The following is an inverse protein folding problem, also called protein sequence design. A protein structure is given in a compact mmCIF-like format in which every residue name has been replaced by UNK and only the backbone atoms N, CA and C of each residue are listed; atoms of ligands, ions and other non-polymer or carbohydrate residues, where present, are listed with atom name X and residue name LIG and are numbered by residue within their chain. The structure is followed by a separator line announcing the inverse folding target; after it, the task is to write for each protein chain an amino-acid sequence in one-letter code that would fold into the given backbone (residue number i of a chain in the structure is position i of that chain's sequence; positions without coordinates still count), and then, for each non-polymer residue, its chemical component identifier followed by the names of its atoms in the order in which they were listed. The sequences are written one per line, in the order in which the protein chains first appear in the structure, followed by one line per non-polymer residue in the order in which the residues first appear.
data_IF_528052004241
#
_entry.id   IF_528052004241
#
_cell.length_a   1.000
_cell.length_b   1.000
_cell.length_c   1.000
_cell.angle_alpha   90.00
_cell.angle_beta   90.00
_cell.angle_gamma   90.00
#
_symmetry.space_group_name_H-M   'P 1'
#
loop_
_entity.id
_entity.type
_entity.pdbx_description
1 polymer ?
#
# COMPACT_ATOMS: atom_id res chain seq x y z
N UNK A 1 -34.62 71.55 15.60
CA UNK A 1 -35.53 70.76 16.50
C UNK A 1 -34.94 69.46 15.87
N UNK A 2 -34.53 69.36 15.43
CA UNK A 2 -34.15 68.55 13.93
C UNK A 2 -32.61 68.11 13.64
N UNK A 3 -31.71 68.06 14.44
CA UNK A 3 -30.46 67.21 13.89
C UNK A 3 -29.85 66.26 15.05
N UNK A 4 -29.73 65.80 15.95
CA UNK A 4 -29.40 64.93 16.66
C UNK A 4 -30.17 63.36 16.95
N UNK A 5 -31.62 63.28 16.34
CA UNK A 5 -31.85 61.69 15.62
C UNK A 5 -31.56 61.29 14.24
N UNK A 6 -30.26 61.55 14.09
CA UNK A 6 -29.75 61.01 12.58
C UNK A 6 -28.48 60.21 12.79
N UNK A 7 -28.03 60.11 14.14
CA UNK A 7 -26.71 59.89 14.42
C UNK A 7 -26.50 58.31 15.32
N UNK A 8 -27.65 58.09 15.61
CA UNK A 8 -27.90 56.79 16.06
C UNK A 8 -28.18 55.16 15.89
N UNK A 9 -28.98 55.79 14.54
CA UNK A 9 -29.27 54.60 13.99
C UNK A 9 -28.16 53.90 13.11
N UNK A 10 -27.22 53.97 13.20
CA UNK A 10 -26.53 54.27 11.86
C UNK A 10 -25.13 52.55 12.46
N UNK A 11 -25.28 52.94 13.72
CA UNK A 11 -24.38 52.36 14.68
C UNK A 11 -25.07 50.92 14.79
N UNK A 12 -25.75 50.54 14.93
CA UNK A 12 -26.46 49.16 15.13
C UNK A 12 -26.69 48.05 13.78
N UNK A 13 -26.55 48.67 12.78
CA UNK A 13 -26.36 48.02 11.58
C UNK A 13 -25.08 47.23 11.25
N UNK A 14 -24.45 47.89 11.56
CA UNK A 14 -23.30 47.29 11.57
C UNK A 14 -22.71 46.23 12.19
N UNK A 15 -23.47 45.87 13.52
CA UNK A 15 -22.97 45.06 14.61
C UNK A 15 -23.47 43.87 14.43
N UNK A 16 -24.47 43.79 13.39
CA UNK A 16 -24.67 42.72 12.69
C UNK A 16 -24.08 41.82 11.99
N UNK A 17 -23.55 42.42 10.83
CA UNK A 17 -22.82 41.70 9.89
C UNK A 17 -21.61 41.35 9.92
N UNK A 18 -20.80 41.41 11.48
CA UNK A 18 -19.59 40.79 11.96
C UNK A 18 -20.09 39.59 12.27
N UNK A 19 -21.07 39.26 12.76
CA UNK A 19 -21.74 37.79 13.88
C UNK A 19 -21.55 36.69 12.34
N UNK A 20 -21.83 37.26 11.29
CA UNK A 20 -21.82 35.64 10.31
C UNK A 20 -20.80 35.51 9.68
N UNK A 21 -19.37 36.12 9.64
CA UNK A 21 -18.33 35.52 9.63
C UNK A 21 -17.43 34.92 10.52
N UNK A 22 -17.88 33.12 10.09
CA UNK A 22 -16.77 31.77 10.71
C UNK A 22 -17.18 30.87 11.21
N UNK A 23 -19.08 30.48 10.55
CA UNK A 23 -18.74 28.90 10.72
C UNK A 23 -17.57 28.50 9.48
N UNK A 24 -16.28 28.26 9.91
CA UNK A 24 -15.59 26.85 9.20
C UNK A 24 -16.39 25.61 10.02
N UNK A 25 -16.82 24.93 8.66
CA UNK A 25 -16.99 23.67 9.38
C UNK A 25 -15.84 23.21 9.70
N UNK A 26 -15.81 22.23 11.29
CA UNK A 26 -15.00 21.66 11.51
C UNK A 26 -14.39 20.39 10.60
N UNK A 27 -13.46 20.48 10.30
CA UNK A 27 -12.78 19.71 9.31
C UNK A 27 -12.67 18.41 9.68
N UNK A 28 -13.47 17.64 9.25
CA UNK A 28 -13.77 16.10 10.18
C UNK A 28 -12.60 15.29 9.99
N UNK A 29 -11.49 15.40 11.12
CA UNK A 29 -10.24 14.75 11.32
C UNK A 29 -10.23 12.97 11.14
N UNK A 30 -10.05 12.81 9.37
CA UNK A 30 -10.16 11.66 9.08
C UNK A 30 -9.66 10.88 9.91
N UNK A 31 -10.21 10.31 10.52
CA UNK A 31 -9.72 8.94 11.96
C UNK A 31 -9.32 7.83 10.87
N UNK A 32 -8.14 6.79 11.79
CA UNK A 32 -7.43 5.46 11.40
C UNK A 32 -8.69 4.42 11.23
N UNK A 33 -8.57 3.59 10.33
CA UNK A 33 -9.70 2.74 10.23
C UNK A 33 -8.58 1.76 9.77
N UNK A 34 -8.68 0.39 10.48
CA UNK A 34 -8.75 -0.85 10.32
C UNK A 34 -8.98 -1.47 8.63
N UNK A 35 -8.31 -2.62 7.89
CA UNK A 35 -8.13 -2.20 6.34
C UNK A 35 -9.06 -3.70 7.35
N UNK A 36 -8.28 -5.02 8.16
CA UNK A 36 -8.51 -6.26 8.46
C UNK A 36 -8.82 -6.06 9.72
N UNK A 37 -10.55 -7.12 9.19
CA UNK A 37 -11.34 -7.03 10.51
C UNK A 37 -10.93 -7.84 11.48
N UNK A 38 -9.79 -8.79 11.51
CA UNK A 38 -9.72 -9.60 12.63
C UNK A 38 -10.36 -10.87 13.05
N UNK A 39 -11.05 -11.66 11.71
CA UNK A 39 -12.12 -12.12 11.81
C UNK A 39 -11.90 -12.75 10.43
N UNK A 40 -11.72 -12.12 9.44
CA UNK A 40 -12.35 -13.45 8.02
C UNK A 40 -11.56 -12.47 7.23
N UNK A 41 -11.96 -13.00 6.14
CA UNK A 41 -11.12 -12.32 4.39
C UNK A 41 -12.22 -11.81 3.58
N UNK A 42 -13.41 -11.22 4.16
CA UNK A 42 -14.87 -11.24 3.24
C UNK A 42 -14.51 -9.67 2.63
N UNK A 43 -13.67 -8.76 3.15
CA UNK A 43 -13.45 -7.56 2.69
C UNK A 43 -12.29 -7.41 1.69
N UNK A 44 -11.63 -8.67 1.33
CA UNK A 44 -10.65 -9.04 0.18
C UNK A 44 -10.86 -9.99 -0.74
N UNK A 45 -9.97 -9.79 -1.39
CA UNK A 45 -9.89 -10.45 -3.51
C UNK A 45 -9.19 -11.01 -3.53
N UNK A 46 -9.20 -12.19 -3.59
CA UNK A 46 -7.77 -13.24 -3.81
C UNK A 46 -7.70 -13.45 -5.55
N UNK A 47 -6.16 -13.04 -5.95
CA UNK A 47 -5.55 -13.55 -6.88
C UNK A 47 -4.35 -14.33 -6.80
N UNK A 48 -4.16 -15.65 -7.55
CA UNK A 48 -3.44 -16.38 -7.92
C UNK A 48 -2.78 -16.73 -8.82
N UNK A 49 -1.59 -16.91 -9.25
CA UNK A 49 -1.21 -17.31 -10.52
C UNK A 49 -1.98 -18.29 -11.08
N UNK A 50 -2.39 -18.49 -12.15
CA UNK A 50 -3.23 -20.04 -12.64
C UNK A 50 -4.11 -20.24 -12.18
N UNK A 51 -5.08 -19.50 -11.16
CA UNK A 51 -6.04 -19.65 -10.81
C UNK A 51 -6.92 -18.12 -10.95
N UNK A 52 -8.47 -18.98 -10.93
CA UNK A 52 -9.48 -17.87 -11.14
C UNK A 52 -9.60 -16.59 -9.93
N UNK A 53 -9.91 -15.44 -10.45
CA UNK A 53 -9.88 -14.20 -9.01
C UNK A 53 -10.89 -14.44 -8.01
N UNK A 54 -10.44 -14.57 -6.76
CA UNK A 54 -11.51 -15.35 -5.19
C UNK A 54 -11.16 -16.73 -5.03
N UNK A 55 -10.05 -17.04 -5.64
CA UNK A 55 -9.41 -19.12 -5.28
C UNK A 55 -8.82 -18.48 -4.10
N UNK A 56 -9.11 -19.09 -2.98
CA UNK A 56 -7.72 -19.39 -2.36
C UNK A 56 -7.14 -20.27 -2.48
N UNK A 57 -6.25 -20.74 -3.52
CA UNK A 57 -5.37 -22.05 -3.69
C UNK A 57 -4.92 -22.21 -2.57
N UNK A 58 -4.95 -23.24 -1.92
CA UNK A 58 -4.04 -24.55 -0.68
C UNK A 58 -4.15 -23.72 0.64
N UNK A 59 -5.28 -22.69 0.75
CA UNK A 59 -5.39 -21.79 1.52
C UNK A 59 -4.47 -21.11 2.12
N UNK A 60 -4.01 -20.14 0.77
CA UNK A 60 -2.33 -19.60 0.96
C UNK A 60 -2.62 -18.63 2.02
N UNK A 61 -3.96 -17.73 2.04
CA UNK A 61 -4.11 -16.54 3.00
C UNK A 61 -5.30 -16.61 4.05
N UNK A 62 -4.81 -17.20 5.19
CA UNK A 62 -5.35 -18.03 6.31
C UNK A 62 -5.59 -16.42 7.53
N UNK A 63 -6.79 -16.48 8.60
CA UNK A 63 -6.86 -15.49 9.26
C UNK A 63 -6.19 -16.81 10.36
N UNK A 64 -5.78 -15.71 11.31
CA UNK A 64 -5.82 -16.56 12.95
C UNK A 64 -5.51 -15.29 14.08
N UNK A 65 -6.91 -15.40 14.83
CA UNK A 65 -7.31 -14.11 15.32
C UNK A 65 -6.89 -12.54 14.26
N UNK A 66 -6.05 -12.00 14.97
CA UNK A 66 -5.59 -10.22 14.81
C UNK A 66 -5.00 -10.42 13.15
N UNK A 67 -4.33 -11.81 12.77
CA UNK A 67 -3.33 -11.92 12.22
C UNK A 67 -4.01 -12.15 10.69
N UNK A 68 -3.15 -11.77 9.78
CA UNK A 68 -3.46 -12.13 8.35
C UNK A 68 -2.44 -13.02 7.75
N UNK A 69 -2.45 -14.26 7.36
CA UNK A 69 -1.21 -14.91 7.49
C UNK A 69 -1.13 -15.28 6.00
N UNK A 70 0.42 -15.39 5.10
CA UNK A 70 0.22 -16.12 4.07
C UNK A 70 0.76 -17.64 4.41
N UNK A 71 0.43 -18.18 4.07
CA UNK A 71 0.92 -19.93 4.58
C UNK A 71 1.20 -20.52 3.23
N UNK A 72 2.29 -21.53 3.25
CA UNK A 72 2.70 -22.49 2.39
C UNK A 72 2.16 -24.16 3.10
N UNK A 73 1.56 -24.35 3.96
CA UNK A 73 1.99 -25.46 4.59
C UNK A 73 1.02 -26.81 4.03
N UNK A 74 -0.04 -26.09 2.86
CA UNK A 74 -0.31 -27.14 2.00
C UNK A 74 0.03 -27.39 0.54
N UNK A 75 0.83 -26.75 0.30
CA UNK A 75 2.25 -26.55 -0.53
C UNK A 75 3.15 -27.50 -0.10
N UNK A 76 3.40 -28.78 -1.87
CA UNK A 76 4.59 -29.23 -1.87
C UNK A 76 5.91 -28.71 -2.60
N UNK A 77 5.63 -27.63 -3.19
CA UNK A 77 6.52 -26.92 -4.10
C UNK A 77 5.60 -25.52 -4.54
N UNK A 78 6.21 -24.08 -4.70
CA UNK A 78 5.81 -23.22 -4.89
C UNK A 78 5.21 -22.63 -6.44
N UNK A 79 6.03 -23.88 -7.21
CA UNK A 79 5.57 -23.86 -8.62
C UNK A 79 4.63 -22.07 -9.49
N UNK A 80 5.67 -21.25 -8.93
CA UNK A 80 5.30 -20.01 -9.49
C UNK A 80 4.24 -19.47 -9.04
N UNK A 81 3.09 -19.74 -7.92
CA UNK A 81 2.06 -19.30 -7.13
C UNK A 81 2.16 -18.14 -6.82
N UNK A 82 3.11 -16.84 -7.23
CA UNK A 82 2.50 -15.72 -7.15
C UNK A 82 0.85 -15.37 -6.63
N UNK A 83 1.20 -15.06 -5.50
CA UNK A 83 -0.49 -14.33 -4.94
C UNK A 83 -0.32 -13.01 -4.26
N UNK A 84 -1.40 -12.46 -4.86
CA UNK A 84 -1.76 -11.05 -3.87
C UNK A 84 -3.25 -10.90 -3.48
N UNK A 85 -3.81 -10.65 -2.17
CA UNK A 85 -4.57 -10.27 -1.12
C UNK A 85 -5.18 -8.96 -1.71
N UNK A 86 -6.37 -8.40 -1.99
CA UNK A 86 -6.83 -6.86 -1.88
C UNK A 86 -7.96 -6.76 -1.37
N UNK A 87 -7.37 -5.40 -0.82
CA UNK A 87 -8.57 -4.70 -0.01
C UNK A 87 -9.78 -4.37 -1.37
N UNK A 88 -10.85 -5.14 -1.07
CA UNK A 88 -11.62 -4.61 -2.02
C UNK A 88 -13.12 -3.43 -1.91
N UNK A 89 -12.68 -3.15 -0.87
CA UNK A 89 -14.18 -2.23 -0.07
C UNK A 89 -13.83 -0.96 -1.30
N UNK A 90 -12.57 -0.17 -1.54
CA UNK A 90 -12.26 0.84 -2.15
C UNK A 90 -10.99 1.02 -2.89
N UNK A 91 -10.53 1.81 -3.51
CA UNK A 91 -9.87 2.19 -4.05
C UNK A 91 -8.96 3.92 -3.29
N UNK A 92 -7.90 3.72 -2.93
CA UNK A 92 -7.40 4.82 -2.53
C UNK A 92 -6.51 5.69 -3.18
N UNK A 93 -6.56 6.70 -3.06
CA UNK A 93 -5.61 7.86 -3.78
C UNK A 93 -4.78 8.91 -2.64
N UNK A 94 -5.10 9.25 -1.63
CA UNK A 94 -4.04 10.54 -0.69
C UNK A 94 -4.53 9.38 0.59
N UNK A 95 -3.58 8.78 0.98
CA UNK A 95 -3.85 8.16 2.39
C UNK A 95 -2.20 8.02 2.66
N UNK A 96 -2.05 7.84 4.68
CA UNK A 96 -1.07 7.26 4.95
C UNK A 96 -1.64 5.83 5.96
N UNK A 97 -1.08 4.53 5.74
CA UNK A 97 -0.89 3.24 5.34
C UNK A 97 -0.09 2.94 6.47
N UNK A 98 -0.48 1.88 7.55
CA UNK A 98 0.59 1.44 8.55
C UNK A 98 0.07 -0.20 8.90
N UNK A 99 1.26 -0.64 8.72
CA UNK A 99 1.00 -2.28 9.40
C UNK A 99 2.51 -2.76 9.81
N UNK A 100 2.28 -4.02 10.37
CA UNK A 100 3.76 -4.79 11.26
C UNK A 100 3.24 -5.98 10.08
N UNK A 101 4.77 -6.57 9.97
CA UNK A 101 4.60 -7.86 9.23
C UNK A 101 6.13 -8.57 10.03
N UNK A 102 5.71 -10.00 9.72
CA UNK A 102 7.06 -10.56 10.39
C UNK A 102 7.29 -11.79 9.56
N UNK A 103 8.61 -12.33 8.95
CA UNK A 103 8.72 -13.92 8.39
C UNK A 103 8.56 -14.52 9.70
N UNK A 104 7.88 -15.83 9.12
CA UNK A 104 8.09 -17.04 9.81
C UNK A 104 7.80 -18.63 8.61
N UNK A 105 8.59 -19.28 9.59
CA UNK A 105 8.46 -20.71 8.63
C UNK A 105 10.16 -20.56 7.82
N UNK A 106 9.79 -21.80 6.86
CA UNK A 106 10.68 -22.22 5.64
C UNK A 106 10.45 -21.21 4.48
N UNK A 107 11.30 -21.02 3.51
CA UNK A 107 11.12 -20.90 2.44
C UNK A 107 10.60 -22.00 1.59
N UNK A 108 9.79 -22.25 0.45
CA UNK A 108 9.28 -22.98 -0.19
C UNK A 108 9.83 -23.80 -0.91
N UNK A 109 10.19 -24.76 -1.39
CA UNK A 109 10.96 -25.20 -2.28
C UNK A 109 9.98 -24.75 -3.64
N UNK A 110 10.94 -24.85 -4.33
CA UNK A 110 10.93 -23.94 -6.07
C UNK A 110 10.57 -22.74 -5.81
N UNK A 111 10.31 -21.90 -4.78
CA UNK A 111 10.21 -20.71 -4.96
C UNK A 111 11.12 -19.82 -5.50
N UNK A 112 11.64 -19.06 -6.03
CA UNK A 112 12.49 -18.29 -6.36
C UNK A 112 13.69 -17.74 -5.18
N UNK A 113 15.44 -17.80 -5.72
CA UNK A 113 15.83 -17.80 -4.26
C UNK A 113 15.87 -15.87 -3.89
N UNK A 114 15.64 -15.29 -4.57
CA UNK A 114 15.36 -13.53 -3.99
C UNK A 114 14.36 -13.94 -2.98
N UNK A 115 13.13 -14.55 -3.38
CA UNK A 115 12.21 -14.88 -2.36
C UNK A 115 12.28 -14.87 -0.91
N UNK A 116 13.36 -15.24 -0.40
CA UNK A 116 13.77 -15.67 0.98
C UNK A 116 13.09 -14.46 1.81
N UNK A 117 12.28 -14.81 2.81
CA UNK A 117 12.18 -13.78 4.09
C UNK A 117 11.76 -12.33 2.75
N UNK A 118 10.61 -12.59 1.36
CA UNK A 118 10.50 -10.94 1.02
C UNK A 118 8.92 -11.23 0.68
N UNK A 119 8.23 -10.26 1.00
CA UNK A 119 6.93 -9.63 0.62
C UNK A 119 6.40 -8.64 0.25
N UNK A 120 5.63 -7.84 -0.19
CA UNK A 120 5.38 -6.68 -0.54
C UNK A 120 4.43 -5.90 0.14
N UNK A 121 4.25 -4.68 -0.23
CA UNK A 121 2.53 -3.74 -0.08
C UNK A 121 2.52 -3.47 -1.42
N UNK A 122 1.34 -3.81 -2.36
CA UNK A 122 1.47 -2.70 -3.60
C UNK A 122 0.62 -1.81 -3.45
N UNK A 123 0.81 -0.92 -3.87
CA UNK A 123 0.05 0.39 -4.23
C UNK A 123 -0.27 0.94 -5.54
N UNK A 124 -1.31 1.34 -5.57
CA UNK A 124 -2.47 1.83 -6.11
C UNK A 124 -2.47 0.60 -7.71
N UNK A 125 -2.73 -0.81 -7.12
CA UNK A 125 -2.71 -2.00 -7.55
C UNK A 125 -3.95 -1.68 -9.01
N UNK A 126 -3.12 -2.57 -9.99
CA UNK A 126 -4.39 -2.59 -11.04
C UNK A 126 -5.87 -3.24 -10.38
N UNK A 127 -6.77 -3.44 -11.17
CA UNK A 127 -7.82 -4.14 -11.05
C UNK A 127 -8.22 -5.57 -10.56
N UNK A 128 -7.80 -6.06 -9.58
CA UNK A 128 -7.33 -7.97 -9.46
C UNK A 128 -8.29 -8.31 -10.51
N UNK A 129 -9.54 -8.55 -10.91
CA UNK A 129 -10.80 -8.73 -11.72
C UNK A 129 -10.27 -8.80 -13.35
N UNK A 130 -8.91 -7.66 -13.40
CA UNK A 130 -8.59 -7.65 -14.95
C UNK A 130 -7.18 -8.17 -15.09
N UNK A 131 -6.26 -8.54 -13.87
CA UNK A 131 -5.45 -9.80 -14.04
C UNK A 131 -5.93 -10.18 -14.95
N UNK A 132 -4.43 -10.99 -15.78
CA UNK A 132 -4.69 -12.23 -16.55
C UNK A 132 -4.34 -13.35 -15.92
N UNK A 133 -4.86 -14.66 -15.83
CA UNK A 133 -4.75 -15.64 -15.06
C UNK A 133 -3.50 -15.93 -15.24
N UNK A 134 -2.62 -15.94 -15.93
CA UNK A 134 -1.16 -15.99 -16.11
C UNK A 134 0.04 -15.30 -15.31
N UNK A 135 -0.66 -13.75 -14.61
CA UNK A 135 -0.05 -12.94 -14.40
C UNK A 135 0.67 -12.75 -12.74
N UNK A 136 1.36 -12.41 -12.60
CA UNK A 136 2.63 -13.03 -11.86
C UNK A 136 2.05 -11.88 -10.72
N UNK A 137 2.26 -10.47 -10.74
CA UNK A 137 2.45 -9.19 -9.92
C UNK A 137 0.78 -8.09 -10.67
N UNK A 138 0.01 -7.34 -9.70
CA UNK A 138 -0.38 -6.68 -10.52
C UNK A 138 0.50 -5.33 -10.59
N UNK A 139 0.10 -4.59 -12.01
CA UNK A 139 0.60 -2.99 -12.26
C UNK A 139 0.65 -2.81 -11.32
N UNK A 140 1.67 -1.94 -10.37
CA UNK A 140 1.60 -1.19 -9.16
C UNK A 140 2.68 -1.18 -8.79
N UNK A 141 3.40 0.05 -7.44
CA UNK A 141 4.33 0.62 -7.17
C UNK A 141 4.34 -0.84 -5.91
N UNK A 142 5.49 -1.07 -5.56
CA UNK A 142 5.32 -1.88 -4.72
C UNK A 142 6.56 -1.70 -3.53
N UNK A 143 5.86 -1.88 -2.10
CA UNK A 143 7.31 -1.43 -0.83
C UNK A 143 7.24 -2.69 -0.38
N UNK A 144 8.43 -3.18 -1.03
CA UNK A 144 8.98 -4.56 -0.92
C UNK A 144 9.47 -4.59 0.66
N UNK A 145 8.93 -5.60 1.33
CA UNK A 145 9.48 -6.34 2.45
C UNK A 145 9.94 -7.09 2.87
N UNK A 146 11.14 -6.96 3.43
CA UNK A 146 12.46 -8.34 3.41
C UNK A 146 12.49 -7.97 5.06
N UNK A 147 12.78 -9.43 5.21
CA UNK A 147 13.54 -10.11 6.90
C UNK A 147 15.39 -10.10 6.37
N UNK A 148 16.05 -9.97 7.40
CA UNK A 148 17.30 -10.00 7.13
C UNK A 148 17.66 -11.67 7.18
N UNK A 149 18.77 -12.06 6.52
CA UNK A 149 19.33 -13.27 6.52
C UNK A 149 20.42 -14.20 7.48
N UNK A 150 20.28 -13.14 8.86
CA UNK A 150 21.26 -13.62 9.84
C UNK A 150 22.81 -12.75 9.63
N UNK A 151 23.07 -12.97 8.40
CA UNK A 151 24.38 -11.91 7.76
C UNK A 151 24.21 -10.54 6.86
N UNK A 152 25.07 -9.64 7.17
CA UNK A 152 25.26 -8.91 5.61
C UNK A 152 23.90 -7.98 5.87
N UNK A 153 23.99 -6.82 5.19
CA UNK A 153 23.44 -5.73 4.91
C UNK A 153 21.83 -6.26 3.95
N UNK A 154 20.65 -5.90 4.37
CA UNK A 154 19.85 -6.21 3.46
C UNK A 154 18.24 -5.44 4.02
N UNK A 155 18.43 -3.86 3.14
CA UNK A 155 17.22 -3.03 3.66
C UNK A 155 15.51 -3.80 2.91
N UNK A 156 15.12 -3.12 4.04
CA UNK A 156 13.11 -3.59 3.87
C UNK A 156 12.44 -1.92 3.32
N UNK A 157 11.39 -2.41 2.84
CA UNK A 157 10.48 -1.14 2.30
C UNK A 157 11.27 -0.25 1.24
N UNK A 158 12.09 -1.09 0.38
CA UNK A 158 12.32 -0.48 -0.85
C UNK A 158 11.53 -0.64 -2.54
N UNK A 159 11.51 0.36 -3.10
CA UNK A 159 10.45 0.26 -4.31
C UNK A 159 10.83 -0.57 -5.51
N UNK A 160 10.02 -1.55 -5.67
CA UNK A 160 9.68 -2.24 -6.84
C UNK A 160 8.88 -1.81 -7.71
N UNK A 161 8.93 -1.69 -8.96
CA UNK A 161 8.38 -1.02 -10.09
C UNK A 161 7.10 -2.33 -11.04
N UNK A 162 7.07 -3.16 -10.71
CA UNK A 162 5.95 -4.45 -11.57
C UNK A 162 5.15 -3.95 -12.70
N UNK A 163 5.13 -3.64 -13.36
CA UNK A 163 4.56 -3.06 -15.17
C UNK A 163 4.71 -1.53 -14.17
N UNK A 164 5.05 -0.81 -13.80
CA UNK A 164 5.04 0.56 -13.29
C UNK A 164 6.55 1.50 -13.49
N UNK A 165 6.39 2.55 -13.37
CA UNK A 165 7.76 3.57 -13.29
C UNK A 165 7.25 4.47 -12.26
N UNK A 166 8.91 5.01 -12.09
CA UNK A 166 8.38 6.02 -10.39
C UNK A 166 9.70 7.19 -10.67
N UNK A 167 9.97 7.89 -10.40
CA UNK A 167 11.23 8.62 -10.10
C UNK A 167 11.43 8.88 -8.99
N UNK A 168 12.78 9.03 -8.79
CA UNK A 168 13.38 8.87 -7.54
C UNK A 168 14.93 10.14 -7.64
N UNK A 169 14.67 11.21 -7.16
CA UNK A 169 15.00 12.30 -6.84
C UNK A 169 15.04 13.05 -8.34
N UNK A 170 13.48 13.30 -8.80
CA UNK A 170 13.53 13.70 -10.00
C UNK A 170 13.87 13.18 -11.52
N UNK A 171 14.49 11.52 -11.19
CA UNK A 171 14.95 10.92 -12.23
C UNK A 171 14.22 9.76 -12.42
N UNK A 172 14.51 8.92 -13.06
CA UNK A 172 13.36 7.65 -13.79
C UNK A 172 14.14 6.31 -12.90
N UNK A 173 13.84 5.62 -12.11
CA UNK A 173 14.31 4.84 -11.71
C UNK A 173 15.02 4.04 -12.44
N UNK A 174 16.21 3.30 -12.44
CA UNK A 174 16.72 2.65 -13.19
C UNK A 174 16.46 1.26 -13.13
N UNK A 175 16.36 1.16 -12.11
CA UNK A 175 16.43 -0.71 -11.35
C UNK A 175 14.76 -1.14 -11.55
N UNK A 176 14.31 -2.50 -11.60
CA UNK A 176 12.95 -2.63 -10.96
C UNK A 176 12.92 -2.54 -9.59
N UNK A 177 14.03 -2.85 -8.56
CA UNK A 177 13.67 -3.03 -7.88
C UNK A 177 14.84 -1.57 -6.93
N UNK A 178 15.03 -0.95 -6.15
CA UNK A 178 15.54 0.61 -5.96
C UNK A 178 15.77 0.29 -4.24
N UNK A 179 16.78 0.31 -3.78
CA UNK A 179 17.36 0.64 -2.23
C UNK A 179 16.55 1.33 -1.70
N UNK A 180 15.67 1.41 -0.35
CA UNK A 180 15.77 2.28 0.74
C UNK A 180 17.30 2.39 1.78
N UNK A 181 16.82 3.01 2.40
CA UNK A 181 17.95 3.69 3.73
C UNK A 181 18.11 2.83 4.74
N UNK A 182 16.65 1.80 5.25
CA UNK A 182 16.20 1.15 6.32
C UNK A 182 17.53 0.55 6.95
N UNK A 183 17.24 0.67 8.22
CA UNK A 183 18.67 -0.56 8.54
C UNK A 183 18.02 -2.22 8.59
N UNK A 184 19.14 -3.22 8.37
CA UNK A 184 18.40 -4.33 8.28
C UNK A 184 18.20 -5.03 9.68
N UNK A 185 17.02 -5.91 9.84
CA UNK A 185 16.04 -6.77 10.56
C UNK A 185 16.27 -8.26 10.28
N UNK A 186 17.48 -8.62 10.97
CA UNK A 186 17.68 -9.87 11.20
C UNK A 186 16.99 -10.84 12.13
N UNK A 187 16.24 -10.17 13.18
CA UNK A 187 15.52 -11.07 14.31
C UNK A 187 13.90 -11.13 13.37
N UNK A 188 13.31 -12.00 13.70
CA UNK A 188 11.71 -12.97 13.24
C UNK A 188 11.00 -11.84 14.01
N UNK A 189 10.89 -10.56 14.13
CA UNK A 189 10.27 -9.90 15.32
C UNK A 189 9.46 -9.11 14.48
N UNK A 190 8.32 -8.13 15.07
CA UNK A 190 7.35 -7.59 14.02
C UNK A 190 8.06 -6.39 13.53
N UNK A 191 8.14 -6.02 12.59
CA UNK A 191 8.40 -4.69 11.75
C UNK A 191 7.42 -3.91 11.66
N UNK A 192 7.66 -2.55 12.02
CA UNK A 192 6.33 -1.63 11.57
C UNK A 192 6.60 -0.77 10.43
N UNK A 193 6.22 -0.70 9.47
CA UNK A 193 5.97 -0.01 8.20
C UNK A 193 4.87 0.62 8.13
N UNK A 194 5.34 2.28 7.58
CA UNK A 194 4.07 2.73 7.27
C UNK A 194 4.61 3.82 5.97
N UNK A 195 3.14 3.91 4.81
CA UNK A 195 3.09 4.59 3.73
C UNK A 195 2.53 5.67 4.01
N UNK A 196 3.37 6.80 3.32
CA UNK A 196 2.44 7.99 2.95
C UNK A 196 2.10 8.26 1.54
N UNK A 197 1.06 8.42 1.26
CA UNK A 197 0.85 8.57 -0.56
C UNK A 197 0.01 9.69 -0.99
N UNK A 198 0.21 10.56 -1.46
CA UNK A 198 -0.50 11.71 -1.90
C UNK A 198 -0.11 11.38 -3.52
N UNK A 199 -1.53 10.62 -3.75
CA UNK A 199 -1.90 10.40 -5.28
C UNK A 199 -0.87 9.87 -5.80
N UNK A 200 0.06 10.35 -7.35
CA UNK A 200 1.03 9.60 -8.29
C UNK A 200 2.57 10.64 -7.76
N UNK A 201 2.38 12.00 -6.82
CA UNK A 201 3.16 13.17 -6.36
C UNK A 201 3.95 12.53 -5.81
N UNK A 202 3.68 12.63 -4.15
CA UNK A 202 4.60 12.27 -3.40
C UNK A 202 4.41 10.86 -2.68
N UNK A 203 4.90 10.12 -2.67
CA UNK A 203 5.28 8.61 -1.86
C UNK A 203 6.31 8.67 -0.97
N UNK A 204 5.99 8.15 0.59
CA UNK A 204 7.33 8.43 1.47
C UNK A 204 6.90 6.75 2.02
N UNK A 205 7.98 6.12 2.26
CA UNK A 205 8.18 4.76 3.25
C UNK A 205 9.00 5.15 4.25
N UNK A 206 8.25 4.67 5.52
CA UNK A 206 9.02 5.10 6.87
C UNK A 206 8.76 3.46 7.62
N UNK A 207 9.84 3.60 7.80
CA UNK A 207 10.39 2.02 8.64
C UNK A 207 10.51 1.83 10.41
N UNK A 208 9.70 1.72 11.23
CA UNK A 208 10.29 1.84 12.58
C UNK A 208 10.84 3.80 12.86
N UNK A 209 9.76 4.60 12.31
CA UNK A 209 9.19 6.09 12.30
C UNK A 209 10.48 6.72 11.56
N UNK A 210 11.31 6.03 10.82
CA UNK A 210 12.29 6.83 10.18
C UNK A 210 11.68 6.85 8.92
N UNK A 211 12.05 7.63 8.01
CA UNK A 211 11.78 7.81 6.05
C UNK A 211 12.97 7.37 5.75
N UNK A 212 12.25 6.29 5.11
CA UNK A 212 13.78 5.58 4.24
C UNK A 212 13.79 5.22 3.16
N UNK A 213 12.65 5.95 2.58
CA UNK A 213 12.30 6.13 0.84
C UNK A 213 11.30 7.04 0.65
N UNK A 214 11.61 7.92 -0.31
CA UNK A 214 11.01 8.71 -1.45
C UNK A 214 10.65 9.39 -2.55
N UNK A 215 10.11 9.11 -3.24
CA UNK A 215 9.81 9.15 -4.15
C UNK A 215 8.37 9.32 -5.64
N UNK A 216 8.29 9.75 -6.64
CA UNK A 216 6.97 10.37 -6.95
C UNK A 216 6.83 9.79 -8.52
N UNK A 217 5.82 10.19 -9.28
CA UNK A 217 5.32 10.13 -10.85
C UNK A 217 5.28 8.40 -10.91
N UNK A 218 4.07 7.91 -10.08
CA UNK A 218 4.32 6.54 -10.19
C UNK A 218 2.90 6.67 -11.86
N UNK A 219 3.88 5.64 -12.47
CA UNK A 219 3.28 5.49 -14.08
C UNK A 219 3.04 4.20 -14.29
N UNK A 220 2.72 4.11 -15.09
CA UNK A 220 2.38 2.34 -15.98
C UNK A 220 3.80 2.72 -17.23
N UNK A 221 4.70 1.38 -16.67
CA UNK A 221 5.70 1.50 -17.71
C UNK A 221 6.54 0.47 -17.45
N UNK A 222 7.81 0.45 -17.25
CA UNK A 222 8.92 -0.88 -17.52
C UNK A 222 8.56 -2.06 -18.13
N UNK A 223 9.44 -2.44 -17.42
CA UNK A 223 9.18 -4.25 -18.98
C UNK A 223 8.86 -5.49 -18.60
N UNK A 224 7.53 -4.90 -17.26
CA UNK A 224 6.69 -6.14 -16.89
C UNK A 224 5.02 -5.37 -17.06
N UNK A 225 5.22 -4.48 -18.14
CA UNK A 225 3.41 -3.73 -18.16
C UNK A 225 2.67 -5.23 -19.13
N UNK A 226 1.81 -5.92 -18.62
CA UNK A 226 0.80 -7.24 -18.83
C UNK A 226 -0.12 -7.20 -19.85
N UNK A 227 -0.12 -7.85 -21.25
CA UNK A 227 -0.48 -7.86 -22.54
C UNK A 227 -1.85 -6.78 -22.62
N UNK A 228 -2.48 -6.88 -21.74
CA UNK A 228 -3.93 -6.42 -22.01
C UNK A 228 -3.82 -4.89 -21.04
N UNK A 229 -2.59 -4.39 -20.99
CA UNK A 229 -2.02 -3.55 -20.05
C UNK A 229 -1.34 -2.16 -20.66
N UNK A 230 -0.69 -2.90 -21.70
CA UNK A 230 0.02 -2.39 -22.87
C UNK A 230 -0.46 -0.69 -23.27
N UNK A 231 -2.19 -0.80 -23.35
CA UNK A 231 -2.53 0.68 -24.17
C UNK A 231 -2.41 1.62 -22.85
N UNK A 232 -2.19 1.07 -21.56
CA UNK A 232 -2.13 2.23 -20.69
C UNK A 232 -0.51 2.64 -20.67
N UNK A 233 0.31 2.34 -20.90
CA UNK A 233 1.39 3.20 -20.81
C UNK A 233 1.87 4.05 -20.46
N UNK A 234 2.56 5.06 -19.74
CA UNK A 234 2.83 6.27 -19.51
C UNK A 234 1.56 6.55 -19.11
N UNK A 235 0.68 6.28 -18.28
CA UNK A 235 -0.22 6.55 -18.00
C UNK A 235 0.08 6.37 -16.47
N UNK A 236 -0.52 8.19 -15.76
CA UNK A 236 -0.63 8.01 -14.24
C UNK A 236 -1.52 7.16 -13.42
N UNK A 237 -0.87 6.39 -12.32
CA UNK A 237 -1.32 6.08 -11.26
C UNK A 237 -1.88 6.51 -10.08
N UNK A 238 -2.75 7.24 -10.35
CA UNK A 238 -3.44 8.20 -8.83
C UNK A 238 -3.60 7.95 -7.78
N UNK A 239 -4.79 6.34 -8.14
CA UNK A 239 -5.13 5.94 -6.99
C UNK A 239 -5.50 4.38 -7.73
N UNK A 240 -5.79 3.69 -6.48
CA UNK A 240 -6.10 1.92 -6.93
C UNK A 240 -5.97 1.36 -5.53
N UNK A 241 -5.77 -0.16 -5.60
CA UNK A 241 -6.35 -0.78 -4.89
C UNK A 241 -5.33 -0.89 -4.08
N UNK A 242 -5.07 -1.55 -2.81
CA UNK A 242 -3.79 -2.33 -1.88
C UNK A 242 -3.89 -3.20 -1.82
N UNK A 243 -2.75 -3.85 -1.88
CA UNK A 243 -2.65 -5.62 -1.79
C UNK A 243 -1.38 -5.85 -0.81
N UNK A 244 -1.75 -6.98 -0.24
CA UNK A 244 -0.16 -7.88 0.50
C UNK A 244 0.30 -8.83 -0.49
N UNK A 245 1.32 -9.50 -0.69
CA UNK A 245 2.15 -10.54 -1.61
C UNK A 245 2.14 -11.35 -0.76
N UNK A 246 2.00 -12.71 -2.00
CA UNK A 246 2.47 -14.10 -1.17
C UNK A 246 3.36 -14.32 -2.13
N UNK A 247 4.63 -14.79 -1.74
CA UNK A 247 6.03 -14.81 -2.30
C UNK A 247 6.79 -16.54 -2.20
N UNK A 248 6.35 -17.24 -1.74
CA UNK A 248 6.99 -18.67 -1.43
C UNK A 248 7.52 -18.16 0.03
N UNK A 249 7.66 -16.92 0.54
CA UNK A 249 7.45 -17.21 2.51
C UNK A 249 7.22 -17.04 3.18
N UNK A 250 6.56 -17.40 3.97
CA UNK A 250 5.72 -17.64 4.93
C UNK A 250 5.60 -15.96 5.65
N UNK A 251 4.55 -15.24 5.65
CA UNK A 251 4.48 -13.84 6.65
C UNK A 251 3.30 -13.91 7.07
N UNK A 252 3.41 -12.93 7.92
CA UNK A 252 2.20 -12.57 9.43
C UNK A 252 2.27 -10.79 9.13
N UNK A 253 0.44 -10.47 8.93
CA UNK A 253 0.47 -8.85 9.29
C UNK A 253 -0.52 -8.60 10.29
N UNK A 254 -0.33 -7.79 10.67
CA UNK A 254 -1.43 -7.05 11.95
C UNK A 254 -0.96 -5.82 11.77
N UNK A 255 -2.11 -5.18 12.37
CA UNK A 255 -2.21 -3.47 12.74
C UNK A 255 -2.11 -2.81 11.38
N UNK A 256 -3.14 -3.62 10.26
CA UNK A 256 -3.67 -3.24 8.93
C UNK A 256 -4.34 -2.12 8.93
N UNK A 257 -3.79 -0.47 9.09
CA UNK A 257 -4.62 0.78 9.31
C UNK A 257 -4.34 1.83 8.18
N UNK A 258 -5.24 1.98 7.97
CA UNK A 258 -4.96 3.49 7.25
C UNK A 258 -5.92 4.60 7.21
N UNK A 259 -5.49 5.72 7.10
CA UNK A 259 -5.72 7.17 7.31
C UNK A 259 -6.62 8.03 6.58
N UNK A 260 -6.84 8.04 5.32
CA UNK A 260 -7.30 9.04 4.32
C UNK A 260 -6.68 9.96 4.84
N UNK A 261 -6.03 11.30 3.47
CA UNK A 261 -5.20 12.48 3.57
C UNK A 261 -6.21 13.54 3.00
#
# INVERSE_FOLDING_TARGET
MENILKFTISSFLLLSLVLMSCFTDPKEEKEWQYLFNGNDLSDWGIKIKNHEFGENYNNTFKVDGNVLKVSYEEYQSFEEKFGHIFYMKKKYKNYHLSLEYKFSGNHLQGAPAWSVKNSGIMLHCQDPKTMLLDQDFPVSAEVQLLGGLGEGNRTTANICSPGTDVDINDKLAKAHCNSSNSKTFHSDDWVKVEVIVRSNQLIKHIVENDTVLTYSNIRVGGNKVPKNYLKNIGSPLKDGYISLQSEGHPVEFREIKIKEL
#
